data_IF_994965937429
#
_entry.id   IF_994965937429
#
_cell.length_a   1.000
_cell.length_b   1.000
_cell.length_c   1.000
_cell.angle_alpha   90.00
_cell.angle_beta   90.00
_cell.angle_gamma   90.00
#
_symmetry.space_group_name_H-M   'P 1'
#
loop_
_entity.id
_entity.type
_entity.pdbx_description
1 polymer ?
#
# COMPACT_ATOMS: atom_id res chain seq x y z
N UNK A 1 -9.72 50.50 1.06
CA UNK A 1 -9.97 49.02 0.82
C UNK A 1 -9.23 48.24 0.11
N UNK A 2 -8.64 47.37 0.78
CA UNK A 2 -7.92 46.44 0.07
C UNK A 2 -8.13 44.86 0.06
N UNK A 3 -8.37 44.03 -1.04
CA UNK A 3 -8.67 42.73 -1.23
C UNK A 3 -7.56 42.30 -0.85
N UNK A 4 -7.08 41.09 0.31
CA UNK A 4 -6.36 39.98 -0.11
C UNK A 4 -6.94 38.60 0.37
N UNK A 5 -6.96 37.88 -0.13
CA UNK A 5 -7.76 36.90 -0.26
C UNK A 5 -6.78 36.11 0.46
N UNK A 6 -7.32 34.79 1.57
CA UNK A 6 -6.04 34.39 2.27
C UNK A 6 -6.08 32.59 1.35
N UNK A 7 -5.86 32.47 0.67
CA UNK A 7 -5.25 31.09 -0.08
C UNK A 7 -5.24 30.08 1.54
N UNK A 8 -6.12 28.89 1.08
CA UNK A 8 -6.05 27.57 1.84
C UNK A 8 -4.79 27.67 2.01
N UNK A 9 -4.12 27.25 3.65
CA UNK A 9 -3.47 26.49 3.63
C UNK A 9 -4.29 25.39 4.44
N UNK A 10 -4.61 24.02 3.51
CA UNK A 10 -4.98 23.09 3.68
C UNK A 10 -3.59 22.22 4.48
N UNK A 11 -3.28 21.56 5.59
CA UNK A 11 -2.02 21.50 6.53
C UNK A 11 -1.59 20.46 5.82
N UNK A 12 -0.33 20.14 5.19
CA UNK A 12 0.11 18.83 4.77
C UNK A 12 1.00 18.70 5.84
N UNK A 13 0.25 18.21 7.06
CA UNK A 13 0.92 17.35 8.57
C UNK A 13 1.59 16.40 8.10
N UNK A 14 3.30 16.48 8.27
CA UNK A 14 3.83 15.86 8.30
C UNK A 14 4.08 14.53 7.68
N UNK A 15 3.78 14.41 6.32
CA UNK A 15 4.75 12.85 5.42
C UNK A 15 5.93 12.53 6.30
N UNK A 16 5.69 11.63 6.91
CA UNK A 16 6.85 10.40 7.68
C UNK A 16 8.12 11.15 7.35
N UNK A 17 9.13 12.01 7.95
CA UNK A 17 10.45 12.26 7.53
C UNK A 17 11.32 10.95 7.50
N UNK A 18 11.04 9.65 8.17
CA UNK A 18 11.07 8.71 8.10
C UNK A 18 11.68 8.02 6.41
N UNK A 19 12.79 7.19 5.95
CA UNK A 19 12.25 6.70 5.02
C UNK A 19 11.79 5.18 4.83
N UNK A 20 10.98 5.16 3.81
CA UNK A 20 9.83 4.26 3.71
C UNK A 20 10.43 2.73 3.00
N UNK A 21 11.07 1.57 3.20
CA UNK A 21 11.37 0.59 2.40
C UNK A 21 9.76 0.52 1.39
N UNK A 22 8.87 0.33 1.02
CA UNK A 22 8.02 0.19 0.29
C UNK A 22 7.90 1.64 -0.77
N UNK A 23 8.88 2.72 -0.32
CA UNK A 23 9.17 4.07 -1.22
C UNK A 23 10.59 3.65 -1.64
N UNK A 24 11.68 2.40 -1.91
CA UNK A 24 13.01 2.69 -1.87
C UNK A 24 13.80 3.58 -1.01
N UNK A 25 13.36 3.63 0.37
CA UNK A 25 14.06 4.13 1.41
C UNK A 25 13.63 5.78 0.95
N UNK A 26 13.29 6.33 0.30
CA UNK A 26 12.86 7.76 0.54
C UNK A 26 11.66 8.14 1.33
N UNK A 27 11.41 9.57 1.58
CA UNK A 27 10.24 9.58 2.76
C UNK A 27 9.41 9.63 2.20
N UNK A 28 7.92 9.66 2.77
CA UNK A 28 6.62 9.90 2.08
C UNK A 28 6.27 11.03 1.85
N UNK A 29 5.84 11.19 0.53
CA UNK A 29 5.57 12.38 0.00
C UNK A 29 4.38 12.67 -0.55
N UNK A 30 4.07 14.10 -1.34
CA UNK A 30 2.70 13.73 -2.16
C UNK A 30 3.12 13.33 -3.36
N UNK A 31 4.01 13.54 -4.11
CA UNK A 31 4.27 12.56 -5.67
C UNK A 31 4.21 11.63 -5.16
N UNK A 32 4.77 10.78 -4.23
CA UNK A 32 4.68 9.51 -4.15
C UNK A 32 2.83 9.01 -3.81
N UNK A 33 2.24 9.85 -3.28
CA UNK A 33 1.03 9.36 -2.96
C UNK A 33 -0.21 9.88 -4.01
N UNK A 34 0.77 10.62 -4.74
CA UNK A 34 -0.24 11.29 -6.06
C UNK A 34 -0.20 9.78 -6.83
N UNK A 35 0.90 8.85 -6.94
CA UNK A 35 1.02 7.60 -7.46
C UNK A 35 -0.13 6.49 -7.27
N UNK A 36 -1.23 6.84 -6.65
CA UNK A 36 -2.34 6.13 -5.73
C UNK A 36 -3.22 6.92 -5.84
N UNK A 37 -3.39 8.14 -7.17
CA UNK A 37 -4.66 9.16 -7.14
C UNK A 37 -5.40 9.18 -5.98
N UNK A 38 -5.16 9.45 -4.58
CA UNK A 38 -5.49 10.05 -3.47
C UNK A 38 -6.92 8.54 -3.17
N UNK A 39 -6.67 7.12 -3.35
CA UNK A 39 -7.16 6.04 -3.78
C UNK A 39 -7.02 5.63 -1.82
N UNK A 40 -5.62 6.08 -1.78
CA UNK A 40 -4.79 5.61 -0.48
C UNK A 40 -4.08 6.96 0.42
N UNK A 41 -4.84 6.81 1.77
CA UNK A 41 -4.41 7.96 3.17
C UNK A 41 -2.87 7.80 3.24
N UNK A 42 -2.21 8.80 3.58
CA UNK A 42 -1.05 8.91 4.24
C UNK A 42 -0.85 7.53 5.35
N UNK A 43 -1.63 7.37 6.35
CA UNK A 43 -2.11 6.17 7.13
C UNK A 43 -2.31 5.18 6.65
N UNK A 44 -2.89 5.18 5.76
CA UNK A 44 -3.16 3.38 5.47
C UNK A 44 -1.53 2.92 4.45
N UNK A 45 -0.80 4.13 4.27
CA UNK A 45 0.53 4.22 3.26
C UNK A 45 1.54 3.30 4.33
N UNK A 46 1.23 4.16 5.58
CA UNK A 46 2.20 3.67 6.65
C UNK A 46 1.87 2.39 7.06
N UNK A 47 0.62 1.94 7.32
CA UNK A 47 0.25 0.41 7.76
C UNK A 47 0.81 -0.33 6.39
N UNK A 48 0.84 -0.11 5.37
CA UNK A 48 1.56 -0.86 4.58
C UNK A 48 3.15 -1.07 4.20
N UNK A 49 3.94 -0.05 4.67
CA UNK A 49 4.97 -0.05 5.23
C UNK A 49 5.54 -1.13 6.78
N UNK A 50 4.60 -0.77 7.27
CA UNK A 50 4.68 -1.56 8.86
C UNK A 50 4.19 -3.18 8.41
N UNK A 51 3.23 -3.71 7.47
CA UNK A 51 2.91 -4.78 7.13
C UNK A 51 3.99 -5.10 6.16
N UNK A 52 4.62 -4.43 5.52
CA UNK A 52 5.80 -5.12 4.86
C UNK A 52 6.84 -5.49 5.41
N UNK A 53 7.71 -4.45 6.25
CA UNK A 53 8.48 -4.34 7.28
C UNK A 53 8.40 -5.52 8.24
N UNK A 54 7.18 -5.99 8.84
CA UNK A 54 6.91 -7.49 9.64
C UNK A 54 6.75 -8.51 8.82
N UNK A 55 6.81 -8.21 7.62
CA UNK A 55 6.78 -9.66 6.36
C UNK A 55 7.74 -9.63 5.74
N UNK A 56 8.86 -8.35 5.48
CA UNK A 56 10.17 -8.44 4.46
C UNK A 56 11.10 -9.89 4.80
N UNK A 57 11.55 -10.39 5.39
CA UNK A 57 11.93 -12.07 5.19
C UNK A 57 11.37 -12.79 4.22
N UNK A 58 10.20 -12.82 4.70
CA UNK A 58 9.09 -13.55 4.02
C UNK A 58 8.59 -13.67 2.81
N UNK A 59 8.65 -12.09 2.38
CA UNK A 59 8.73 -11.38 0.82
C UNK A 59 9.67 -11.51 0.06
N UNK A 60 11.10 -11.47 0.99
CA UNK A 60 12.58 -11.84 0.20
C UNK A 60 12.65 -13.31 -0.15
N UNK A 61 12.19 -14.24 0.67
CA UNK A 61 12.03 -15.83 0.26
C UNK A 61 11.07 -15.63 -0.62
N UNK A 62 9.99 -15.07 -1.23
CA UNK A 62 9.50 -15.65 -1.95
C UNK A 62 9.69 -14.47 -3.46
N UNK A 63 10.52 -13.34 -3.29
CA UNK A 63 10.92 -12.69 -4.25
C UNK A 63 10.07 -11.78 -4.69
N UNK A 64 9.80 -11.03 -3.68
CA UNK A 64 8.51 -9.96 -3.97
C UNK A 64 9.01 -8.87 -3.08
N UNK A 65 9.56 -7.22 -3.94
CA UNK A 65 9.76 -6.35 -3.51
C UNK A 65 9.20 -5.31 -3.32
N UNK A 66 9.63 -4.14 -3.20
CA UNK A 66 8.27 -2.71 -2.47
C UNK A 66 7.78 -2.87 -3.55
N UNK A 67 7.82 -2.81 -5.16
CA UNK A 67 7.19 -2.13 -5.97
C UNK A 67 6.11 -3.41 -6.62
N UNK A 68 6.47 -4.47 -6.48
CA UNK A 68 5.73 -5.63 -6.30
C UNK A 68 4.55 -5.84 -5.43
N UNK A 69 5.13 -4.99 -4.28
CA UNK A 69 4.17 -5.78 -3.06
C UNK A 69 3.45 -4.42 -3.12
N UNK A 70 3.60 -3.37 -3.37
CA UNK A 70 2.45 -2.31 -3.81
C UNK A 70 1.60 -2.24 -5.35
N UNK A 71 1.88 -3.24 -5.83
CA UNK A 71 1.44 -3.45 -6.82
C UNK A 71 0.34 -4.32 -6.48
N UNK A 72 0.80 -5.44 -5.45
CA UNK A 72 -0.34 -6.43 -4.82
C UNK A 72 -1.36 -5.80 -4.40
N UNK A 73 -1.15 -4.77 -3.66
CA UNK A 73 -1.67 -3.93 -2.46
C UNK A 73 -3.00 -3.08 -3.54
N UNK A 74 -2.93 -2.43 -4.64
CA UNK A 74 -3.37 -1.84 -6.05
C UNK A 74 -4.68 -2.60 -5.92
N UNK A 75 -3.76 -4.00 -6.43
CA UNK A 75 -4.96 -5.32 -6.72
C UNK A 75 -5.71 -5.78 -6.22
N UNK A 76 -5.07 -6.07 -5.24
CA UNK A 76 -6.04 -6.70 -3.80
C UNK A 76 -7.36 -5.49 -3.19
N UNK A 77 -7.36 -3.74 -3.20
CA UNK A 77 -7.73 -3.06 -3.26
C UNK A 77 -8.86 -3.24 -4.59
N UNK A 78 -8.46 -3.19 -5.66
CA UNK A 78 -9.47 -3.40 -6.83
C UNK A 78 -10.10 -4.69 -6.96
N UNK A 79 -9.75 -6.06 -6.40
CA UNK A 79 -10.70 -6.68 -6.36
C UNK A 79 -12.13 -6.30 -5.40
N UNK A 80 -11.46 -5.65 -4.40
CA UNK A 80 -12.83 -5.04 -3.34
C UNK A 80 -13.64 -4.18 -3.90
N UNK A 81 -12.79 -3.31 -4.79
CA UNK A 81 -14.10 -2.45 -5.54
C UNK A 81 -14.78 -3.13 -6.30
N UNK A 82 -14.19 -4.24 -7.10
CA UNK A 82 -14.89 -4.81 -7.88
C UNK A 82 -16.21 -5.59 -7.26
N UNK A 83 -15.72 -6.34 -5.99
CA UNK A 83 -16.62 -7.26 -5.65
C UNK A 83 -17.87 -6.40 -4.57
N UNK A 84 -17.38 -4.84 -4.53
CA UNK A 84 -18.45 -3.99 -4.10
C UNK A 84 -18.88 -3.28 -4.68
N UNK A 85 -18.95 -3.10 -6.27
CA UNK A 85 -19.05 -2.36 -6.86
C UNK A 85 -19.03 -1.27 -6.96
N UNK A 86 -17.86 -1.05 -6.26
CA UNK A 86 -17.02 0.51 -6.25
C UNK A 86 -16.36 1.27 -7.30
N UNK A 87 -16.69 2.62 -7.41
CA UNK A 87 -15.53 3.30 -8.80
C UNK A 87 -14.04 2.92 -8.57
N UNK A 88 -13.34 3.05 -9.14
CA UNK A 88 -12.03 2.73 -9.44
C UNK A 88 -11.54 3.87 -8.03
N UNK A 89 -11.83 4.97 -8.43
CA UNK A 89 -11.18 6.16 -7.61
C UNK A 89 -11.91 6.65 -6.07
N UNK A 90 -12.89 5.57 -6.00
CA UNK A 90 -13.24 5.45 -4.65
C UNK A 90 -11.90 5.09 -3.26
N UNK A 91 -11.95 6.16 -2.57
CA UNK A 91 -11.12 6.20 -1.56
C UNK A 91 -11.10 5.01 -0.66
N UNK A 92 -9.76 4.36 -0.45
CA UNK A 92 -10.37 3.14 0.90
C UNK A 92 -10.54 3.18 2.22
N UNK A 93 -12.07 2.43 2.69
CA UNK A 93 -12.54 2.52 3.71
C UNK A 93 -11.64 1.71 4.70
N UNK A 94 -12.31 1.74 5.97
CA UNK A 94 -11.40 1.18 7.04
C UNK A 94 -12.01 -0.60 6.44
N UNK A 95 -12.68 -1.05 5.98
CA UNK A 95 -13.30 -2.11 5.41
C UNK A 95 -12.01 -3.16 4.35
N UNK A 96 -12.35 -2.42 3.30
CA UNK A 96 -11.07 -2.01 1.90
C UNK A 96 -9.69 -2.27 2.60
N UNK A 97 -9.47 -1.25 3.52
CA UNK A 97 -7.91 -1.84 3.95
C UNK A 97 -7.98 -2.52 4.83
N UNK A 98 -9.07 -3.72 5.74
CA UNK A 98 -8.91 -4.40 6.50
C UNK A 98 -8.92 -6.05 5.57
N UNK A 99 -9.56 -5.38 4.51
CA UNK A 99 -9.36 -6.58 3.56
C UNK A 99 -8.36 -6.85 2.39
N UNK A 100 -7.55 -5.90 2.24
CA UNK A 100 -6.25 -5.98 1.75
C UNK A 100 -5.37 -6.56 2.64
N UNK A 101 -5.37 -5.87 3.45
CA UNK A 101 -4.29 -6.66 4.39
C UNK A 101 -4.56 -8.08 5.12
N UNK A 102 -6.11 -8.64 5.03
CA UNK A 102 -6.20 -9.85 5.46
C UNK A 102 -5.75 -10.89 3.90
N UNK A 103 -6.18 -10.33 2.56
CA UNK A 103 -5.86 -10.94 1.57
C UNK A 103 -3.96 -11.06 1.35
N UNK A 104 -3.83 -10.15 1.57
CA UNK A 104 -2.14 -9.73 1.32
C UNK A 104 -1.40 -11.14 2.04
N UNK A 105 -1.37 -11.00 3.63
CA UNK A 105 -1.45 -11.97 4.48
C UNK A 105 -1.31 -13.65 3.54
N UNK A 106 -2.69 -13.70 3.74
CA UNK A 106 -3.21 -15.11 3.41
C UNK A 106 -2.47 -15.73 1.85
N UNK A 107 -2.02 -14.66 0.78
CA UNK A 107 -1.45 -14.80 -0.46
C UNK A 107 -0.12 -15.12 -0.13
N UNK A 108 0.43 -13.84 0.73
CA UNK A 108 2.03 -14.72 0.75
C UNK A 108 2.05 -16.14 1.88
N UNK A 109 1.28 -15.96 2.86
CA UNK A 109 1.87 -17.12 3.68
C UNK A 109 1.56 -18.46 2.69
N UNK A 110 0.39 -18.53 1.94
CA UNK A 110 0.53 -19.67 0.42
C UNK A 110 1.75 -19.56 -0.53
N UNK A 111 1.93 -18.88 -0.74
CA UNK A 111 3.24 -18.84 -1.77
C UNK A 111 4.37 -18.78 -0.94
N UNK A 112 4.49 -18.61 0.11
CA UNK A 112 5.62 -18.84 0.87
C UNK A 112 5.92 -20.35 1.72
N UNK A 113 5.22 -21.04 1.80
CA UNK A 113 4.42 -22.50 2.24
C UNK A 113 4.65 -23.46 1.24
N UNK A 114 3.94 -22.69 -0.11
CA UNK A 114 4.29 -23.68 -1.55
C UNK A 114 5.54 -23.78 -1.72
N UNK A 115 6.52 -22.56 -1.36
CA UNK A 115 8.04 -22.48 -1.86
C UNK A 115 8.86 -23.08 -1.17
N UNK A 116 8.85 -23.50 0.39
CA UNK A 116 9.28 -23.99 1.18
C UNK A 116 8.79 -25.77 1.15
N UNK A 117 7.70 -25.89 0.81
CA UNK A 117 7.83 -27.10 0.67
C UNK A 117 8.15 -27.89 -0.94
N UNK A 118 8.69 -27.30 -1.57
CA UNK A 118 9.15 -27.56 -2.85
C UNK A 118 7.74 -27.60 -3.67
N UNK A 119 6.62 -27.32 -3.65
CA UNK A 119 5.16 -27.37 -4.45
C UNK A 119 5.90 -26.54 -5.52
N UNK A 120 6.59 -25.59 -5.58
CA UNK A 120 6.66 -24.36 -6.20
C UNK A 120 8.20 -24.73 -7.16
N UNK A 121 8.83 -25.56 -7.16
CA UNK A 121 9.84 -25.86 -7.52
C UNK A 121 9.54 -27.17 -8.70
N UNK A 122 8.64 -27.42 -9.43
CA UNK A 122 8.90 -27.88 -10.74
C UNK A 122 8.64 -27.05 -11.87
N UNK A 123 9.79 -26.56 -12.74
CA UNK A 123 10.47 -26.58 -13.80
C UNK A 123 11.72 -26.24 -13.95
#
# INVERSE_FOLDING_TARGET
MALGKKTTKSGSGNLSTRPLKINHGKPLSEAFLNNFFKVFSADQVLEFEEFFSNSEAKLKAIGIGPDEFMKHVRDSYTRYQDHKGLDSFMPMDSKGLKYVLEFLNKSFDTIYEAKKSGRLNSR
#
